data_IF_182231918981
#
_entry.id   IF_182231918981
#
_cell.length_a   1.000
_cell.length_b   1.000
_cell.length_c   1.000
_cell.angle_alpha   90.00
_cell.angle_beta   90.00
_cell.angle_gamma   90.00
#
_symmetry.space_group_name_H-M   'P 1'
#
loop_
_entity.id
_entity.type
_entity.pdbx_description
1 polymer ?
#
# COMPACT_ATOMS: atom_id res chain seq x y z
N UNK A 1 -9.57 11.50 -20.40
CA UNK A 1 -10.32 10.23 -20.38
C UNK A 1 -11.30 10.33 -19.34
N UNK A 2 -12.61 9.36 -19.45
CA UNK A 2 -13.17 9.32 -18.20
C UNK A 2 -13.19 8.01 -17.62
N UNK A 3 -13.47 8.04 -16.23
CA UNK A 3 -13.22 6.84 -15.71
C UNK A 3 -14.46 5.51 -15.87
N UNK A 4 -15.51 5.97 -16.66
CA UNK A 4 -15.77 5.05 -17.22
C UNK A 4 -15.83 4.28 -18.56
N UNK A 5 -14.48 4.42 -19.38
CA UNK A 5 -13.58 3.83 -20.17
C UNK A 5 -13.00 2.84 -18.96
N UNK A 6 -12.26 3.37 -17.79
CA UNK A 6 -11.56 2.55 -17.48
C UNK A 6 -12.41 1.50 -17.03
N UNK A 7 -13.43 1.75 -15.96
CA UNK A 7 -14.15 0.52 -15.40
C UNK A 7 -14.71 -0.34 -16.59
N UNK A 8 -15.15 0.21 -17.95
CA UNK A 8 -15.69 -0.90 -18.98
C UNK A 8 -14.33 -1.14 -19.73
N UNK A 9 -13.48 -1.02 -19.61
CA UNK A 9 -12.09 -2.10 -19.57
C UNK A 9 -11.82 -3.08 -18.42
N UNK A 10 -12.26 -2.82 -17.29
CA UNK A 10 -11.76 -3.71 -16.23
C UNK A 10 -12.82 -4.98 -16.43
N UNK A 11 -13.86 -4.60 -16.14
CA UNK A 11 -15.16 -5.40 -16.49
C UNK A 11 -15.55 -6.43 -17.65
N UNK A 12 -14.37 -5.77 -18.70
CA UNK A 12 -14.29 -6.95 -20.06
C UNK A 12 -13.35 -7.73 -19.57
N UNK A 13 -12.29 -7.10 -18.54
CA UNK A 13 -10.79 -8.32 -18.31
C UNK A 13 -11.81 -9.37 -17.20
N UNK A 14 -12.14 -8.85 -16.34
CA UNK A 14 -12.70 -9.95 -14.89
C UNK A 14 -13.86 -10.26 -15.75
N UNK A 15 -14.85 -10.02 -16.56
CA UNK A 15 -15.59 -11.19 -17.30
C UNK A 15 -14.97 -12.26 -18.09
N UNK A 16 -13.93 -11.98 -18.73
CA UNK A 16 -13.14 -12.93 -19.11
C UNK A 16 -12.25 -13.85 -18.43
N UNK A 17 -12.01 -13.52 -16.93
CA UNK A 17 -11.71 -14.42 -16.11
C UNK A 17 -12.92 -15.30 -15.11
N UNK A 18 -14.22 -15.11 -15.61
CA UNK A 18 -15.49 -16.13 -15.03
C UNK A 18 -16.18 -15.29 -13.84
N UNK A 19 -15.56 -14.41 -13.44
CA UNK A 19 -15.82 -14.17 -12.13
C UNK A 19 -17.07 -13.69 -12.41
N UNK A 20 -17.93 -13.31 -10.82
CA UNK A 20 -18.95 -12.82 -10.52
C UNK A 20 -18.41 -11.19 -9.46
N UNK A 21 -18.68 -9.88 -10.10
CA UNK A 21 -18.34 -8.77 -9.66
C UNK A 21 -19.08 -7.84 -9.59
N UNK A 22 -18.95 -6.50 -8.45
CA UNK A 22 -19.64 -5.41 -9.00
C UNK A 22 -18.17 -4.22 -8.78
N UNK A 23 -18.41 -3.43 -9.85
CA UNK A 23 -17.13 -2.52 -9.97
C UNK A 23 -17.98 -1.03 -9.16
N UNK A 24 -17.55 -0.43 -8.04
CA UNK A 24 -17.44 0.83 -7.71
C UNK A 24 -16.67 1.88 -7.92
N UNK A 25 -16.96 2.91 -8.53
CA UNK A 25 -16.38 3.89 -8.79
C UNK A 25 -15.96 4.91 -7.29
N UNK A 26 -14.69 5.23 -6.96
CA UNK A 26 -14.27 6.16 -6.15
C UNK A 26 -13.16 7.23 -6.47
N UNK A 27 -13.30 8.52 -6.06
CA UNK A 27 -12.87 9.62 -6.17
C UNK A 27 -11.97 9.87 -4.98
N UNK A 28 -11.39 9.34 -4.15
CA UNK A 28 -10.89 9.91 -2.39
C UNK A 28 -9.51 11.00 -3.30
N UNK A 29 -9.89 12.05 -2.71
CA UNK A 29 -8.46 13.13 -2.70
C UNK A 29 -8.12 13.53 -4.33
N UNK A 30 -9.36 12.99 -5.21
CA UNK A 30 -9.24 13.82 -6.68
C UNK A 30 -8.52 12.38 -7.50
N UNK A 31 -8.13 11.57 -6.73
CA UNK A 31 -7.56 10.17 -7.72
C UNK A 31 -8.96 9.06 -7.78
N UNK A 32 -8.42 8.60 -9.14
CA UNK A 32 -9.82 7.37 -9.77
C UNK A 32 -9.33 6.37 -9.18
N UNK A 33 -10.46 5.52 -8.02
CA UNK A 33 -10.12 4.29 -8.06
C UNK A 33 -11.16 3.37 -8.44
N UNK A 34 -11.02 2.90 -8.91
CA UNK A 34 -12.19 1.26 -9.22
C UNK A 34 -12.19 0.32 -7.60
N UNK A 35 -12.83 0.49 -7.45
CA UNK A 35 -12.77 -0.99 -6.27
C UNK A 35 -14.04 -1.72 -6.85
N UNK A 36 -13.22 -2.90 -6.51
CA UNK A 36 -14.11 -4.85 -7.34
C UNK A 36 -14.58 -5.22 -5.40
N UNK A 37 -15.78 -5.85 -6.14
CA UNK A 37 -16.53 -6.62 -5.20
C UNK A 37 -16.47 -8.07 -5.14
N UNK A 38 -16.56 -8.92 -4.93
CA UNK A 38 -16.50 -9.96 -5.46
C UNK A 38 -16.32 -11.12 -4.30
N UNK A 39 -17.31 -12.55 -4.14
CA UNK A 39 -17.32 -13.25 -3.06
C UNK A 39 -15.74 -14.44 -3.29
N UNK A 40 -14.97 -13.85 -4.49
CA UNK A 40 -13.48 -14.66 -4.88
C UNK A 40 -12.75 -13.44 -5.00
N UNK A 41 -12.32 -12.66 -3.93
CA UNK A 41 -11.68 -11.53 -3.82
C UNK A 41 -10.36 -12.05 -3.88
N UNK A 42 -9.92 -13.44 -2.88
CA UNK A 42 -8.64 -14.20 -2.84
C UNK A 42 -8.08 -14.04 -4.07
N UNK A 43 -9.10 -14.65 -5.03
CA UNK A 43 -8.19 -14.86 -6.43
C UNK A 43 -7.75 -13.66 -6.97
N UNK A 44 -8.89 -12.39 -6.93
CA UNK A 44 -8.56 -11.36 -7.28
C UNK A 44 -7.09 -10.37 -6.72
N UNK A 45 -7.05 -11.09 -5.13
CA UNK A 45 -5.63 -9.98 -4.96
C UNK A 45 -4.81 -10.84 -4.62
N UNK A 46 -5.09 -12.14 -4.54
CA UNK A 46 -3.64 -13.01 -4.67
C UNK A 46 -2.24 -13.03 -3.88
N UNK A 47 -1.61 -13.75 -3.85
CA UNK A 47 -0.72 -13.77 -2.66
C UNK A 47 0.36 -12.37 -2.78
N UNK A 48 0.09 -11.94 -1.44
CA UNK A 48 0.54 -10.78 -1.40
C UNK A 48 0.32 -9.39 -1.99
N UNK A 49 -0.99 -9.72 -2.29
CA UNK A 49 -1.30 -8.66 -2.77
C UNK A 49 -0.98 -8.30 -5.29
N UNK A 50 -0.45 -9.69 -5.28
CA UNK A 50 0.33 -9.99 -6.34
C UNK A 50 -0.61 -9.45 -7.96
N UNK A 51 -1.82 -10.07 -7.58
CA UNK A 51 -2.86 -10.34 -8.70
C UNK A 51 -3.57 -8.81 -9.33
N UNK A 52 -3.82 -8.32 -7.61
CA UNK A 52 -4.04 -7.38 -8.03
C UNK A 52 -2.76 -5.87 -8.46
N UNK A 53 -2.16 -6.60 -7.94
CA UNK A 53 -0.75 -4.92 -8.58
C UNK A 53 -0.54 -5.36 -10.57
N UNK A 54 -0.64 -6.85 -10.70
CA UNK A 54 -0.81 -6.95 -12.40
C UNK A 54 -2.33 -6.49 -12.86
N UNK A 55 -3.28 -6.69 -12.24
CA UNK A 55 -4.33 -6.29 -13.09
C UNK A 55 -3.77 -4.81 -13.00
N UNK A 56 -3.84 -3.91 -12.45
CA UNK A 56 -4.02 -2.26 -12.27
C UNK A 56 -3.10 -2.07 -13.28
N UNK A 57 -1.56 -2.50 -13.38
CA UNK A 57 -0.76 -2.93 -14.13
C UNK A 57 -1.19 -2.38 -15.62
N UNK A 58 -2.10 -4.08 -16.29
CA UNK A 58 -2.36 -4.52 -17.12
C UNK A 58 -3.31 -3.26 -17.23
N UNK A 59 -4.69 -3.08 -16.40
CA UNK A 59 -5.55 -1.64 -17.46
C UNK A 59 -5.01 -0.36 -17.45
N UNK A 60 -4.30 -0.23 -16.73
CA UNK A 60 -3.54 1.06 -16.98
C UNK A 60 -2.87 0.98 -18.35
N UNK A 61 -2.00 0.26 -18.43
CA UNK A 61 -1.29 -0.04 -19.87
C UNK A 61 -2.29 -0.17 -20.88
N UNK A 62 -3.40 -0.88 -20.88
CA UNK A 62 -4.06 -1.30 -22.07
C UNK A 62 -5.07 0.46 -21.96
N UNK A 63 -5.07 1.36 -20.97
CA UNK A 63 -5.54 2.92 -21.14
C UNK A 63 -4.50 3.94 -21.95
N UNK A 64 -3.43 3.65 -21.30
CA UNK A 64 -2.47 4.57 -21.66
C UNK A 64 -1.57 4.50 -23.39
N UNK A 65 -2.20 3.05 -23.70
CA UNK A 65 -2.05 2.52 -25.10
C UNK A 65 -3.19 3.08 -26.24
N UNK A 66 -4.06 3.43 -25.33
CA UNK A 66 -5.81 3.91 -26.34
C UNK A 66 -5.57 5.31 -26.35
N UNK A 67 -5.07 5.48 -25.31
CA UNK A 67 -4.74 7.56 -25.45
C UNK A 67 -3.55 7.83 -24.28
N UNK A 68 -2.95 8.28 -24.96
CA UNK A 68 -1.57 8.88 -24.67
C UNK A 68 -1.43 9.88 -23.27
N UNK A 69 -1.00 9.44 -22.28
CA UNK A 69 -1.37 10.63 -21.33
C UNK A 69 -2.35 10.37 -20.63
N UNK A 70 -3.03 9.35 -20.49
CA UNK A 70 -4.25 9.03 -19.90
C UNK A 70 -3.48 8.58 -18.22
N UNK A 71 -4.82 9.31 -17.34
CA UNK A 71 -4.86 9.34 -15.95
C UNK A 71 -4.58 7.84 -15.27
N UNK A 72 -3.18 7.37 -14.64
CA UNK A 72 -3.22 6.31 -14.24
C UNK A 72 -4.37 6.03 -13.17
N UNK A 73 -5.77 4.71 -13.26
CA UNK A 73 -6.49 4.59 -12.44
C UNK A 73 -6.28 3.48 -11.10
N UNK A 74 -6.28 3.62 -10.20
CA UNK A 74 -6.21 2.70 -8.92
C UNK A 74 -7.12 1.54 -8.60
N UNK A 75 -6.82 0.74 -9.07
CA UNK A 75 -7.35 -0.55 -8.73
C UNK A 75 -7.15 -1.14 -7.55
N UNK A 76 -8.82 -1.27 -6.52
CA UNK A 76 -8.58 -1.73 -5.01
C UNK A 76 -9.96 -3.14 -5.53
N UNK A 77 -9.82 -4.06 -4.33
CA UNK A 77 -10.93 -5.09 -4.13
C UNK A 77 -10.92 -5.11 -2.50
N UNK A 78 -12.20 -4.69 -2.45
CA UNK A 78 -12.66 -5.05 -1.00
C UNK A 78 -12.32 -4.06 -0.32
N UNK A 79 -11.41 -3.07 -0.31
CA UNK A 79 -10.57 -2.32 0.63
C UNK A 79 -9.77 -2.53 0.98
N UNK A 80 -8.89 -3.91 0.04
CA UNK A 80 -7.58 -4.48 0.79
C UNK A 80 -6.45 -3.75 1.03
N UNK A 81 -6.33 -2.61 -0.13
CA UNK A 81 -5.18 -1.89 0.31
C UNK A 81 -5.15 -0.90 1.79
N UNK A 82 -6.24 -0.83 1.96
CA UNK A 82 -6.58 -0.15 3.08
C UNK A 82 -5.70 -1.14 4.59
N UNK A 83 -6.83 -2.13 4.03
CA UNK A 83 -6.42 -3.22 5.57
C UNK A 83 -5.37 -3.67 5.19
N UNK A 84 -4.52 -3.92 4.27
CA UNK A 84 -3.08 -4.01 4.31
C UNK A 84 -2.28 -3.53 5.16
N UNK A 85 -2.64 -2.24 4.59
CA UNK A 85 -2.01 -0.83 5.39
C UNK A 85 -1.93 -0.99 6.86
N UNK A 86 -3.43 -1.01 7.54
CA UNK A 86 -3.74 -0.87 8.77
C UNK A 86 -3.20 -1.93 9.38
N UNK A 87 -2.99 -3.39 8.99
CA UNK A 87 -2.04 -4.74 9.25
C UNK A 87 -0.83 -4.65 9.73
N UNK A 88 -0.46 -4.02 8.02
CA UNK A 88 1.12 -3.75 8.66
C UNK A 88 1.42 -2.71 9.79
N UNK A 89 0.71 -1.44 9.37
CA UNK A 89 1.48 -0.94 10.56
C UNK A 89 0.89 -1.41 11.72
N UNK A 90 -0.31 -2.18 12.16
CA UNK A 90 -0.63 -2.79 13.34
C UNK A 90 0.37 -3.48 13.80
N UNK A 91 1.34 -4.65 13.41
CA UNK A 91 2.60 -5.55 13.35
C UNK A 91 3.37 -4.18 14.15
N UNK A 92 4.23 -3.25 13.39
CA UNK A 92 5.18 -2.34 13.33
C UNK A 92 4.80 -1.83 14.51
N UNK A 93 3.64 -1.64 15.41
CA UNK A 93 3.60 -0.92 16.26
C UNK A 93 3.47 -1.85 17.85
N UNK A 94 3.01 -2.87 17.56
CA UNK A 94 2.78 -3.86 18.40
C UNK A 94 5.15 -4.10 18.68
N UNK A 95 5.55 -4.10 17.30
CA UNK A 95 7.24 -4.76 17.70
C UNK A 95 7.81 -3.13 18.37
N UNK A 96 6.87 -2.18 18.26
CA UNK A 96 7.54 -1.10 18.71
C UNK A 96 7.35 -1.00 20.37
N UNK A 97 6.04 -1.69 20.98
CA UNK A 97 5.67 -1.82 21.83
C UNK A 97 7.19 -3.02 23.27
N UNK A 98 7.31 -3.64 22.13
CA UNK A 98 8.43 -4.33 22.68
C UNK A 98 9.83 -3.83 22.91
N UNK A 99 10.19 -2.83 21.89
CA UNK A 99 11.51 -2.04 22.40
C UNK A 99 10.87 -1.01 23.60
N UNK A 100 9.64 -0.53 23.86
CA UNK A 100 9.77 -0.13 24.93
C UNK A 100 9.85 -0.63 26.20
N UNK A 101 9.13 -2.17 25.84
CA UNK A 101 9.33 -2.62 27.25
C UNK A 101 10.97 -3.08 27.12
N UNK A 102 11.58 -3.56 26.66
CA UNK A 102 12.69 -4.41 26.66
C UNK A 102 13.76 -2.89 26.83
N UNK A 103 13.75 -2.12 25.90
CA UNK A 103 14.87 -0.75 25.73
C UNK A 103 15.73 -1.41 24.66
N UNK A 104 15.49 -2.51 24.12
CA UNK A 104 16.50 -2.78 22.92
C UNK A 104 15.70 -2.56 21.26
N UNK A 105 17.00 -1.93 20.78
CA UNK A 105 16.50 -1.45 19.20
C UNK A 105 16.02 -2.89 18.71
N UNK A 106 15.17 -2.50 17.76
CA UNK A 106 14.50 -3.73 16.85
C UNK A 106 14.42 -3.24 15.86
N UNK A 107 15.61 -4.73 14.22
CA UNK A 107 15.40 -4.43 12.96
C UNK A 107 13.92 -4.73 12.37
N UNK A 108 13.44 -4.11 11.61
CA UNK A 108 12.28 -4.61 10.65
C UNK A 108 12.99 -4.97 9.45
N UNK A 109 12.08 -6.30 8.77
CA UNK A 109 12.50 -6.31 7.49
C UNK A 109 12.47 -5.61 6.54
N UNK A 110 13.56 -5.97 5.11
CA UNK A 110 13.83 -4.76 4.26
C UNK A 110 12.93 -4.47 3.68
N UNK A 111 12.11 -2.89 3.45
CA UNK A 111 11.28 -2.91 2.89
C UNK A 111 11.34 -2.20 2.01
N UNK A 112 10.43 -1.24 0.70
CA UNK A 112 10.22 -0.45 -0.32
C UNK A 112 9.94 0.93 0.23
N UNK A 113 10.80 2.55 0.02
CA UNK A 113 10.73 3.35 0.14
C UNK A 113 9.21 4.02 1.00
N UNK A 114 7.97 3.86 0.06
CA UNK A 114 6.76 3.75 0.10
C UNK A 114 6.59 3.45 1.91
N UNK A 115 6.69 2.43 2.12
CA UNK A 115 6.25 1.43 3.38
C UNK A 115 7.05 1.97 4.55
N UNK A 116 8.63 2.29 4.20
CA UNK A 116 9.27 3.32 5.08
C UNK A 116 9.24 4.65 5.28
N UNK A 117 8.26 5.07 4.51
CA UNK A 117 7.63 6.31 4.87
C UNK A 117 6.63 6.53 6.04
N UNK A 118 5.72 5.22 5.55
CA UNK A 118 4.96 4.61 6.61
C UNK A 118 5.09 4.86 8.06
N UNK A 119 6.25 3.67 7.79
CA UNK A 119 6.25 3.51 9.29
C UNK A 119 6.92 4.65 10.27
N UNK A 120 7.77 5.41 9.05
CA UNK A 120 8.81 7.01 10.22
C UNK A 120 7.48 7.82 10.51
N UNK A 121 6.49 8.13 9.08
CA UNK A 121 5.45 8.58 9.98
C UNK A 121 4.41 8.13 10.59
N UNK A 122 4.25 7.12 11.08
CA UNK A 122 3.52 6.46 12.20
C UNK A 122 4.14 6.66 13.85
N UNK A 123 5.30 7.41 13.47
CA UNK A 123 6.22 7.43 14.82
C UNK A 123 6.93 9.02 15.15
N UNK A 124 6.30 9.68 13.68
CA UNK A 124 7.20 11.17 13.68
C UNK A 124 6.48 12.17 14.72
N UNK A 125 5.29 11.69 15.82
CA UNK A 125 5.22 12.16 17.07
C UNK A 125 5.25 11.40 18.14
N UNK A 126 5.93 10.35 18.01
CA UNK A 126 5.67 9.23 18.76
C UNK A 126 6.94 10.03 20.29
N UNK A 127 6.33 9.92 21.35
CA UNK A 127 7.72 10.83 22.14
C UNK A 127 8.28 10.01 23.00
N UNK A 128 8.47 8.57 22.47
CA UNK A 128 9.17 7.49 23.05
C UNK A 128 10.05 7.04 22.13
N UNK A 129 9.47 6.51 20.86
CA UNK A 129 9.85 5.65 19.66
C UNK A 129 10.29 6.90 18.71
N UNK A 130 12.04 6.27 18.10
CA UNK A 130 12.16 6.89 17.49
C UNK A 130 12.69 5.79 16.13
N UNK A 131 12.76 6.55 14.96
CA UNK A 131 13.22 5.42 13.53
C UNK A 131 14.53 5.73 12.86
N UNK A 132 14.67 4.84 12.40
CA UNK A 132 16.15 5.23 11.71
C UNK A 132 16.38 4.05 10.64
N UNK A 133 16.29 4.76 9.30
CA UNK A 133 16.81 4.35 8.02
C UNK A 133 18.25 3.73 7.63
N UNK A 134 18.24 2.50 7.27
CA UNK A 134 19.70 2.16 6.90
C UNK A 134 20.30 3.22 5.54
N UNK A 135 21.18 3.98 5.45
CA UNK A 135 22.23 4.82 4.96
C UNK A 135 22.12 3.89 3.62
N UNK A 136 22.35 4.23 2.32
CA UNK A 136 22.91 3.32 1.21
C UNK A 136 21.66 3.90 -0.31
N UNK A 137 22.18 3.42 -1.29
CA UNK A 137 21.12 3.20 -2.38
C UNK A 137 20.41 2.44 -2.90
N UNK A 138 19.87 1.43 -1.73
CA UNK A 138 19.63 0.07 -2.23
C UNK A 138 18.04 0.19 -2.62
N UNK A 139 17.56 -0.96 -3.26
CA UNK A 139 15.87 -0.57 -3.63
C UNK A 139 14.92 -1.00 -1.97
N UNK A 140 15.80 -1.50 -1.62
CA UNK A 140 15.13 -2.55 0.06
C UNK A 140 16.01 -1.90 0.83
N UNK A 141 15.40 -1.15 2.18
CA UNK A 141 16.28 -0.67 3.52
C UNK A 141 15.47 -1.85 4.49
N UNK A 142 16.03 -1.33 5.62
CA UNK A 142 15.91 -2.37 7.04
C UNK A 142 15.55 -0.90 7.61
N UNK A 143 14.57 -0.89 8.71
CA UNK A 143 14.15 0.77 9.41
C UNK A 143 14.61 -0.28 10.59
N UNK A 144 14.85 1.09 12.21
CA UNK A 144 15.51 0.20 13.06
C UNK A 144 14.12 1.05 14.12
N UNK A 145 13.59 0.47 15.03
CA UNK A 145 13.00 1.08 15.78
C UNK A 145 13.52 1.39 17.21
N UNK A 146 13.68 2.33 17.60
CA UNK A 146 14.42 2.52 19.20
C UNK A 146 13.92 3.48 20.35
N UNK A 147 14.62 3.44 20.78
CA UNK A 147 14.04 4.25 22.39
C UNK A 147 14.31 5.57 21.67
N UNK A 148 14.12 7.37 21.72
CA UNK A 148 14.46 8.33 21.78
C UNK A 148 15.57 8.42 22.89
N UNK A 149 16.45 8.92 22.79
CA UNK A 149 17.15 9.72 24.11
C UNK A 149 16.55 10.66 24.43
N UNK A 150 16.95 10.59 25.67
CA UNK A 150 15.93 11.47 27.14
C UNK A 150 16.79 12.72 26.27
N UNK A 151 16.80 13.65 25.18
CA UNK A 151 17.64 14.84 24.78
C UNK A 151 17.81 15.54 23.49
N UNK A 152 16.81 15.04 22.76
CA UNK A 152 17.37 15.45 21.09
C UNK A 152 15.83 15.82 20.66
N UNK A 153 15.83 17.17 20.91
CA UNK A 153 14.55 18.13 20.13
C UNK A 153 14.51 17.80 18.72
N UNK A 154 13.50 17.38 18.12
CA UNK A 154 13.06 17.32 16.53
C UNK A 154 13.50 18.33 16.09
N UNK A 155 14.56 18.31 15.24
CA UNK A 155 14.53 19.56 14.11
C UNK A 155 14.07 19.08 13.15
#
# INVERSE_FOLDING_TARGET
MSTQRAREVLELMLGHLGLVFEVEEMEPAGRHVLNIHSRESGRLIGRDGQVLEDLQYLLNRILNRAEEGAANVIVDVDGYRQKEKQDFLGRVREMAEEVRRTGRPLVLAPMNSFDRRLVHQAFVDDPEIATQSEEGGARLKQITLLLRSSGAEPK
#
